data_IF_020481975622
#
_entry.id   IF_020481975622
#
_cell.length_a   1.000
_cell.length_b   1.000
_cell.length_c   1.000
_cell.angle_alpha   90.00
_cell.angle_beta   90.00
_cell.angle_gamma   90.00
#
_symmetry.space_group_name_H-M   'P 1'
#
loop_
_entity.id
_entity.type
_entity.pdbx_description
1 polymer ?
#
# COMPACT_ATOMS: atom_id res chain seq x y z
N UNK A 1 8.22 -10.28 -13.01
CA UNK A 1 8.86 -10.45 -11.77
C UNK A 1 8.58 -12.02 -11.36
N UNK A 2 9.63 -12.61 -11.96
CA UNK A 2 9.81 -14.13 -11.32
C UNK A 2 9.57 -14.23 -9.74
N UNK A 3 8.35 -15.13 -9.53
CA UNK A 3 8.07 -16.00 -8.23
C UNK A 3 9.77 -16.41 -7.60
N UNK A 4 10.71 -15.57 -6.80
CA UNK A 4 11.81 -16.40 -6.17
C UNK A 4 11.50 -17.14 -5.54
N UNK A 5 11.09 -18.18 -6.41
CA UNK A 5 11.41 -19.56 -5.78
C UNK A 5 12.47 -20.04 -5.35
N UNK A 6 13.46 -20.35 -4.54
CA UNK A 6 14.80 -21.05 -4.40
C UNK A 6 14.52 -22.24 -3.85
N UNK A 7 14.82 -23.01 -4.79
CA UNK A 7 15.26 -24.93 -4.67
C UNK A 7 15.81 -25.18 -2.93
N UNK A 8 15.40 -25.85 -2.19
CA UNK A 8 16.66 -26.49 -1.32
C UNK A 8 17.28 -27.54 -1.48
N UNK A 9 17.78 -28.02 -0.77
CA UNK A 9 19.09 -28.92 -1.05
C UNK A 9 18.09 -30.39 -1.22
N UNK A 10 17.27 -30.20 -1.01
CA UNK A 10 16.50 -31.69 -0.77
C UNK A 10 15.28 -31.66 -2.05
N UNK A 11 15.36 -30.62 -3.26
CA UNK A 11 15.00 -30.69 -4.57
C UNK A 11 15.62 -31.79 -5.33
N UNK A 12 15.32 -33.16 -5.68
CA UNK A 12 15.74 -33.40 -6.80
C UNK A 12 15.25 -33.68 -8.23
N UNK A 13 14.27 -32.82 -8.33
CA UNK A 13 13.69 -32.81 -9.68
C UNK A 13 14.38 -33.00 -10.89
N UNK A 14 15.90 -32.62 -10.90
CA UNK A 14 16.52 -32.75 -11.85
C UNK A 14 17.22 -34.25 -12.57
N UNK A 15 17.08 -34.64 -11.29
CA UNK A 15 17.38 -35.88 -11.92
C UNK A 15 16.06 -36.98 -11.44
N UNK A 16 15.06 -36.53 -12.00
CA UNK A 16 13.97 -37.38 -11.88
C UNK A 16 14.20 -38.53 -13.08
N UNK A 17 14.52 -38.48 -14.00
CA UNK A 17 15.23 -39.86 -15.22
C UNK A 17 15.66 -40.75 -14.58
N UNK A 18 17.00 -40.37 -14.14
CA UNK A 18 18.06 -41.07 -13.38
C UNK A 18 16.97 -42.09 -12.43
N UNK A 19 16.24 -41.62 -11.42
CA UNK A 19 15.70 -41.76 -10.07
C UNK A 19 14.38 -42.77 -11.19
N UNK A 20 13.83 -42.36 -11.86
CA UNK A 20 12.46 -43.04 -12.32
C UNK A 20 12.86 -44.37 -13.03
N UNK A 21 14.27 -44.33 -13.72
CA UNK A 21 15.37 -45.31 -14.26
C UNK A 21 15.20 -46.17 -13.08
N UNK A 22 16.18 -46.08 -12.36
CA UNK A 22 16.51 -46.71 -11.15
C UNK A 22 15.04 -47.43 -10.19
N UNK A 23 13.95 -46.67 -10.20
CA UNK A 23 12.67 -47.15 -10.16
C UNK A 23 12.23 -48.77 -10.63
N UNK A 24 12.50 -48.51 -12.34
CA UNK A 24 11.76 -49.31 -12.97
C UNK A 24 12.67 -50.21 -12.80
N UNK A 25 13.95 -50.48 -12.82
CA UNK A 25 14.84 -51.64 -12.55
C UNK A 25 14.51 -52.17 -12.00
N UNK A 26 14.41 -52.12 -10.52
CA UNK A 26 13.72 -52.72 -9.32
C UNK A 26 12.67 -53.38 -9.88
N UNK A 27 11.32 -52.65 -10.57
CA UNK A 27 10.39 -54.23 -11.00
C UNK A 27 10.85 -54.81 -12.18
N UNK A 28 11.14 -54.56 -13.42
CA UNK A 28 11.41 -55.19 -13.85
C UNK A 28 12.05 -56.76 -13.63
N UNK A 29 11.46 -57.95 -13.82
CA UNK A 29 12.00 -59.17 -13.51
C UNK A 29 11.13 -59.38 -12.32
N UNK A 30 10.58 -58.64 -11.27
CA UNK A 30 10.44 -58.85 -9.67
C UNK A 30 8.66 -59.51 -10.10
N UNK A 31 7.95 -59.77 -8.97
CA UNK A 31 6.42 -60.41 -9.05
C UNK A 31 5.56 -58.95 -8.58
N UNK A 32 4.84 -58.65 -8.75
CA UNK A 32 3.82 -57.31 -8.63
C UNK A 32 3.79 -57.15 -7.44
N UNK A 33 3.24 -58.07 -6.55
CA UNK A 33 2.85 -58.11 -5.15
C UNK A 33 3.84 -57.74 -4.62
N UNK A 34 5.07 -57.67 -4.71
CA UNK A 34 6.55 -57.81 -3.97
C UNK A 34 6.28 -55.75 -4.23
N UNK A 35 6.06 -55.49 -4.79
CA UNK A 35 6.47 -53.80 -5.19
C UNK A 35 6.36 -53.21 -4.57
N UNK A 36 7.19 -52.43 -3.65
CA UNK A 36 6.78 -51.38 -2.42
C UNK A 36 7.45 -50.40 -2.41
N UNK A 37 6.41 -49.00 -3.00
CA UNK A 37 6.72 -47.72 -2.90
C UNK A 37 7.33 -47.24 -1.72
N UNK A 38 8.87 -46.75 -1.88
CA UNK A 38 8.90 -45.81 -0.19
C UNK A 38 8.99 -44.39 -0.98
N UNK A 39 8.65 -43.90 0.14
CA UNK A 39 8.64 -42.11 0.23
C UNK A 39 9.85 -41.54 0.06
N UNK A 40 10.67 -41.87 0.20
CA UNK A 40 12.55 -41.45 0.10
C UNK A 40 12.77 -41.75 -1.44
N UNK A 41 11.63 -42.48 -1.78
CA UNK A 41 11.90 -42.96 -3.49
C UNK A 41 11.65 -41.92 -4.15
N UNK A 42 10.69 -41.61 -3.69
CA UNK A 42 9.42 -40.29 -4.78
C UNK A 42 10.78 -38.84 -5.03
N UNK A 43 10.53 -38.60 -6.32
CA UNK A 43 10.85 -37.36 -7.01
C UNK A 43 10.28 -36.19 -6.26
N UNK A 44 11.40 -35.38 -5.43
CA UNK A 44 10.98 -33.94 -4.43
C UNK A 44 11.09 -32.92 -5.41
N UNK A 45 9.86 -32.24 -5.87
CA UNK A 45 9.98 -31.01 -7.24
C UNK A 45 10.06 -30.17 -6.56
N UNK A 46 10.21 -28.90 -7.20
CA UNK A 46 10.00 -27.43 -6.24
C UNK A 46 9.14 -26.84 -6.09
N UNK A 47 7.90 -27.05 -6.38
CA UNK A 47 6.38 -27.29 -5.53
C UNK A 47 6.28 -27.95 -4.01
N UNK A 48 6.75 -28.60 -3.67
CA UNK A 48 7.31 -28.96 -2.50
C UNK A 48 7.72 -28.70 -1.46
N UNK A 49 8.60 -27.54 -2.09
CA UNK A 49 9.24 -26.51 -0.76
C UNK A 49 8.87 -25.09 -0.89
N UNK A 50 7.31 -24.99 -1.31
CA UNK A 50 6.58 -23.65 -0.80
C UNK A 50 5.30 -24.62 0.22
N UNK A 51 4.74 -25.93 -0.61
CA UNK A 51 3.72 -26.22 -0.62
C UNK A 51 3.81 -27.59 1.05
N UNK A 52 4.44 -27.18 1.75
CA UNK A 52 4.84 -27.99 2.59
C UNK A 52 4.11 -27.46 4.50
N UNK A 53 3.39 -28.88 4.80
CA UNK A 53 3.21 -28.14 5.99
C UNK A 53 4.01 -29.47 7.12
N UNK A 54 4.33 -28.57 8.19
CA UNK A 54 5.15 -29.89 9.56
C UNK A 54 3.81 -30.10 10.36
N UNK A 55 3.89 -31.00 10.16
CA UNK A 55 3.05 -31.98 11.36
C UNK A 55 3.61 -33.37 11.94
N UNK A 56 3.51 -32.42 13.46
CA UNK A 56 4.56 -33.03 14.48
C UNK A 56 6.36 -32.89 14.09
N UNK A 57 6.63 -34.13 13.80
CA UNK A 57 8.46 -34.24 13.53
C UNK A 57 8.54 -34.26 12.04
N UNK A 58 7.33 -34.60 11.25
CA UNK A 58 7.69 -34.70 9.74
C UNK A 58 7.03 -33.23 9.38
N UNK A 59 7.81 -33.42 8.12
CA UNK A 59 7.44 -32.63 6.85
C UNK A 59 6.57 -33.04 6.00
N UNK A 60 5.14 -32.64 5.50
CA UNK A 60 4.45 -33.33 4.58
C UNK A 60 3.92 -32.70 3.50
N UNK A 61 4.21 -32.42 2.33
CA UNK A 61 3.94 -31.65 1.11
C UNK A 61 2.71 -32.00 0.99
N UNK A 62 1.85 -30.78 0.95
CA UNK A 62 0.38 -31.05 0.40
C UNK A 62 0.10 -30.32 -0.77
N UNK A 63 -0.15 -31.12 -1.25
CA UNK A 63 -0.62 -30.65 -3.07
C UNK A 63 -1.88 -29.21 -2.77
N UNK A 64 -2.39 -28.29 -2.93
CA UNK A 64 -3.04 -27.81 -2.68
C UNK A 64 -4.46 -27.86 -3.23
N UNK A 65 -4.26 -28.25 -4.45
CA UNK A 65 -5.38 -28.76 -5.64
C UNK A 65 -6.15 -29.99 -4.86
N UNK A 66 -5.19 -30.70 -4.33
CA UNK A 66 -5.88 -32.07 -3.58
C UNK A 66 -6.39 -31.98 -2.62
N UNK A 67 -5.92 -31.12 -1.86
CA UNK A 67 -6.24 -30.58 -0.49
C UNK A 67 -8.16 -29.94 -0.97
N UNK A 68 -7.94 -28.79 -1.59
CA UNK A 68 -8.91 -28.36 -1.80
C UNK A 68 -10.37 -29.32 -2.36
N UNK A 69 -9.92 -30.38 -3.43
CA UNK A 69 -10.85 -31.52 -4.04
C UNK A 69 -10.90 -31.84 -2.23
N UNK A 70 -9.80 -32.10 -1.48
CA UNK A 70 -10.67 -32.83 -0.03
C UNK A 70 -12.22 -32.52 0.71
N UNK A 71 -11.82 -30.82 0.82
CA UNK A 71 -12.14 -29.50 1.32
C UNK A 71 -13.60 -30.11 0.91
N UNK A 72 -13.96 -29.80 -0.88
CA UNK A 72 -15.12 -29.84 -1.33
C UNK A 72 -16.40 -31.08 -1.15
N UNK A 73 -15.45 -32.30 -0.85
CA UNK A 73 -16.05 -33.50 -0.70
C UNK A 73 -15.70 -33.98 0.32
N UNK A 74 -15.38 -33.13 1.74
CA UNK A 74 -15.68 -33.55 3.20
C UNK A 74 -16.38 -32.24 3.61
N UNK A 75 -17.01 -31.30 2.98
CA UNK A 75 -18.11 -30.02 3.29
C UNK A 75 -19.39 -30.70 3.37
N UNK A 76 -19.89 -30.61 4.60
CA UNK A 76 -21.22 -31.15 4.64
C UNK A 76 -22.35 -29.88 4.87
N UNK A 77 -21.63 -28.46 5.02
CA UNK A 77 -22.63 -27.12 4.65
C UNK A 77 -21.64 -26.02 4.27
N UNK A 78 -22.49 -25.23 3.62
CA UNK A 78 -21.53 -23.66 3.53
C UNK A 78 -20.63 -22.91 4.94
N UNK A 79 -21.15 -23.11 5.74
CA UNK A 79 -20.89 -22.65 7.28
C UNK A 79 -19.76 -23.61 7.55
N UNK A 80 -19.57 -24.90 7.25
CA UNK A 80 -18.41 -25.83 7.12
C UNK A 80 -16.95 -25.07 6.37
N UNK A 81 -17.21 -24.68 5.13
CA UNK A 81 -16.99 -24.50 4.01
C UNK A 81 -15.70 -22.86 4.17
N UNK A 82 -17.00 -22.37 5.34
CA UNK A 82 -15.81 -20.75 5.59
C UNK A 82 -15.35 -21.16 7.08
N UNK A 83 -15.46 -22.08 7.94
CA UNK A 83 -14.22 -22.80 8.65
C UNK A 83 -13.47 -23.45 8.31
N UNK A 84 -13.31 -24.36 7.31
CA UNK A 84 -11.79 -24.68 6.60
C UNK A 84 -11.03 -23.45 5.89
N UNK A 85 -11.65 -22.56 5.45
CA UNK A 85 -10.69 -21.46 4.99
C UNK A 85 -10.78 -19.94 5.84
N UNK A 86 -10.93 -20.51 7.23
CA UNK A 86 -10.58 -19.32 8.32
C UNK A 86 -8.78 -19.17 8.08
N UNK A 87 -8.29 -20.29 7.60
CA UNK A 87 -6.68 -20.23 7.75
C UNK A 87 -6.39 -20.24 6.00
N UNK A 88 -5.67 -19.28 5.40
CA UNK A 88 -4.84 -18.80 3.93
C UNK A 88 -3.89 -20.28 3.55
N UNK A 89 -5.22 -21.36 2.56
CA UNK A 89 -5.11 -22.56 1.89
C UNK A 89 -3.87 -22.32 0.87
N UNK A 90 -3.60 -21.10 -0.13
CA UNK A 90 -2.27 -20.01 -0.74
C UNK A 90 -1.07 -20.27 -0.28
N UNK A 91 -0.09 -21.63 -1.09
CA UNK A 91 1.40 -21.12 -0.79
C UNK A 91 1.87 -20.22 -1.59
N UNK A 92 1.26 -19.32 -2.11
CA UNK A 92 1.70 -18.51 -2.75
C UNK A 92 1.38 -17.22 -2.51
N UNK A 93 1.89 -16.19 -2.62
CA UNK A 93 1.65 -14.83 -1.75
C UNK A 93 0.19 -14.93 -2.24
N UNK A 94 -0.69 -14.11 -2.42
CA UNK A 94 -1.61 -12.88 -3.02
C UNK A 94 -1.28 -12.09 -4.16
N UNK A 95 -1.93 -12.11 -5.12
CA UNK A 95 -1.53 -11.32 -6.28
C UNK A 95 -1.17 -9.97 -5.92
N UNK A 96 -0.71 -9.11 -6.20
CA UNK A 96 -0.32 -7.35 -5.97
C UNK A 96 -1.60 -6.88 -6.78
N UNK A 97 -2.21 -7.32 -7.46
CA UNK A 97 -3.43 -6.74 -7.86
C UNK A 97 -4.82 -7.65 -7.88
N UNK A 98 -5.86 -6.83 -7.70
CA UNK A 98 -7.53 -7.67 -7.65
C UNK A 98 -8.05 -6.88 -8.47
N UNK A 99 -9.38 -7.59 -9.38
CA UNK A 99 -9.77 -7.20 -9.90
C UNK A 99 -10.74 -5.37 -9.81
N UNK A 100 -9.94 -4.52 -9.09
CA UNK A 100 -10.26 -3.00 -8.47
C UNK A 100 -8.97 -2.40 -8.78
N UNK A 101 -7.96 -3.48 -9.26
CA UNK A 101 -6.28 -2.88 -9.61
C UNK A 101 -5.22 -3.24 -8.27
N UNK A 102 -4.59 -2.42 -7.92
CA UNK A 102 -3.70 -3.04 -7.35
C UNK A 102 -4.05 -2.71 -5.37
N UNK A 103 -3.66 -4.06 -4.60
CA UNK A 103 -4.09 -3.92 -3.08
C UNK A 103 -3.24 -3.12 -2.59
N UNK A 104 -4.27 -2.67 -1.89
CA UNK A 104 -3.48 -1.45 -0.67
C UNK A 104 -2.17 -2.45 -0.23
N UNK A 105 -0.99 -2.10 -0.28
CA UNK A 105 0.06 -2.85 1.10
C UNK A 105 -0.11 -2.15 2.21
N UNK A 106 -0.03 -2.60 3.34
CA UNK A 106 0.33 -1.72 4.42
C UNK A 106 1.53 -1.31 4.16
N UNK A 107 1.48 -0.28 5.13
CA UNK A 107 2.41 0.47 5.18
C UNK A 107 3.81 0.21 6.00
N UNK A 108 5.21 -0.08 5.66
CA UNK A 108 5.73 -0.72 6.04
C UNK A 108 5.87 -1.75 6.89
N UNK A 109 6.10 -2.97 7.27
CA UNK A 109 6.04 -4.11 8.52
C UNK A 109 6.84 -3.40 9.55
N UNK A 110 8.09 -2.85 8.84
CA UNK A 110 9.30 -1.87 9.78
C UNK A 110 9.11 -0.43 10.43
N UNK A 111 7.74 -0.13 10.17
CA UNK A 111 7.64 1.29 10.30
C UNK A 111 7.52 1.19 11.90
N UNK A 112 6.93 0.36 12.57
CA UNK A 112 6.54 -0.01 13.97
C UNK A 112 8.38 -0.74 14.91
N UNK A 113 9.14 -0.85 13.75
CA UNK A 113 10.44 -1.30 14.83
C UNK A 113 11.56 0.33 14.20
N UNK A 114 11.19 1.19 14.32
CA UNK A 114 11.53 2.87 14.01
C UNK A 114 11.52 3.10 15.41
N UNK A 115 12.16 3.18 16.33
CA UNK A 115 12.27 4.52 17.92
C UNK A 115 11.67 5.26 17.25
N UNK A 116 11.04 6.56 17.41
CA UNK A 116 10.80 7.59 17.57
C UNK A 116 12.12 8.38 17.92
N UNK A 117 12.70 9.36 17.66
CA UNK A 117 14.02 10.03 17.78
C UNK A 117 13.24 11.23 18.37
N UNK A 118 13.14 11.58 19.76
CA UNK A 118 12.87 12.50 20.51
C UNK A 118 14.08 13.70 19.84
N UNK A 119 13.56 14.56 18.55
CA UNK A 119 14.58 15.59 18.35
C UNK A 119 14.10 16.53 19.48
N UNK A 120 14.73 16.79 21.03
CA UNK A 120 15.54 17.54 21.41
C UNK A 120 16.16 18.61 20.64
N UNK A 121 15.71 19.17 19.36
CA UNK A 121 16.50 20.19 18.79
C UNK A 121 15.80 21.44 20.03
N UNK A 122 16.82 21.76 20.30
CA UNK A 122 16.60 23.36 20.58
C UNK A 122 16.47 24.02 20.04
N UNK A 123 14.76 24.57 19.94
CA UNK A 123 14.14 25.10 18.80
C UNK A 123 15.04 26.56 18.68
N UNK A 124 15.78 26.75 17.62
CA UNK A 124 16.52 28.06 17.91
C UNK A 124 15.44 29.13 17.27
N UNK A 125 15.57 29.88 17.91
CA UNK A 125 14.66 31.62 17.61
C UNK A 125 14.50 31.49 16.32
N UNK A 126 14.58 30.92 15.24
CA UNK A 126 14.35 30.98 13.73
C UNK A 126 14.79 29.68 13.22
N UNK A 127 13.57 28.56 13.47
CA UNK A 127 13.33 27.38 12.73
C UNK A 127 12.33 27.96 11.44
N UNK A 128 13.14 27.21 10.37
CA UNK A 128 12.40 27.88 9.26
C UNK A 128 11.47 26.08 9.09
N UNK A 129 9.98 26.16 9.40
CA UNK A 129 9.11 24.93 8.98
C UNK A 129 8.71 24.55 7.28
N UNK A 130 8.63 22.76 7.13
CA UNK A 130 7.95 22.99 5.53
C UNK A 130 6.98 22.17 6.43
N UNK A 131 5.96 22.41 5.95
CA UNK A 131 4.48 21.84 5.95
C UNK A 131 3.53 21.04 4.83
N UNK A 132 3.59 19.72 4.63
CA UNK A 132 2.72 19.34 4.13
C UNK A 132 1.51 19.78 4.29
N UNK A 133 1.03 20.36 2.69
CA UNK A 133 -0.19 20.39 2.82
C UNK A 133 -1.51 19.70 2.71
N UNK A 134 -1.42 18.53 2.24
CA UNK A 134 -2.69 17.04 3.09
C UNK A 134 -2.35 17.21 4.44
N UNK A 135 -1.40 16.84 4.82
CA UNK A 135 -1.61 16.98 6.66
C UNK A 135 -2.54 18.33 6.88
N UNK A 136 -2.33 19.63 6.42
CA UNK A 136 -2.80 20.48 6.80
C UNK A 136 -4.30 20.39 6.89
N UNK A 137 -4.96 19.70 5.53
CA UNK A 137 -6.36 20.05 5.39
C UNK A 137 -6.76 19.36 6.52
N UNK A 138 -6.21 18.30 7.29
CA UNK A 138 -6.96 17.64 8.80
C UNK A 138 -6.52 18.17 9.83
N UNK A 139 -5.74 19.15 10.03
CA UNK A 139 -5.97 20.24 10.98
C UNK A 139 -6.96 21.51 10.98
N UNK A 140 -7.59 21.80 9.91
CA UNK A 140 -8.27 22.73 9.98
C UNK A 140 -10.13 22.51 10.08
N UNK A 141 -10.42 22.22 11.04
CA UNK A 141 -12.20 22.12 10.59
C UNK A 141 -13.06 23.37 10.08
N UNK A 142 -13.66 22.65 8.96
CA UNK A 142 -14.78 24.23 8.40
C UNK A 142 -15.72 24.48 9.10
N UNK A 143 -16.28 25.46 9.52
CA UNK A 143 -17.48 25.63 10.90
C UNK A 143 -18.84 26.14 9.51
N UNK A 144 -19.36 25.32 9.99
CA UNK A 144 -20.96 26.27 9.44
C UNK A 144 -20.80 27.33 8.67
N UNK A 145 -20.99 27.58 7.63
CA UNK A 145 -21.62 29.09 7.26
C UNK A 145 -20.15 29.49 7.28
N UNK A 146 -18.61 29.26 7.10
CA UNK A 146 -17.77 29.82 6.49
C UNK A 146 -18.11 29.83 5.00
N UNK A 147 -17.42 30.41 4.48
CA UNK A 147 -16.87 30.87 2.83
C UNK A 147 -15.32 30.42 3.30
N UNK A 148 -15.15 29.97 1.63
CA UNK A 148 -13.28 29.44 1.72
C UNK A 148 -12.71 31.04 1.73
N UNK A 149 -13.15 32.06 1.73
CA UNK A 149 -11.68 32.85 2.25
C UNK A 149 -11.30 32.62 3.78
N UNK A 150 -12.98 32.82 4.56
CA UNK A 150 -12.60 32.85 6.09
C UNK A 150 -12.20 31.48 6.10
N UNK A 151 -12.33 30.12 5.38
CA UNK A 151 -11.51 29.39 5.42
C UNK A 151 -9.81 29.46 5.04
N UNK A 152 -9.59 29.48 4.45
CA UNK A 152 -8.02 29.97 3.94
C UNK A 152 -7.15 30.98 5.41
N UNK A 153 -8.37 31.78 5.68
CA UNK A 153 -7.64 32.56 6.79
C UNK A 153 -7.85 31.85 8.11
N UNK A 154 -8.35 30.86 8.18
CA UNK A 154 -8.68 29.89 9.49
C UNK A 154 -6.79 28.49 9.09
N UNK A 155 -6.61 28.47 7.88
CA UNK A 155 -5.40 27.62 7.72
C UNK A 155 -4.08 28.42 7.78
N UNK A 156 -4.31 29.53 7.63
CA UNK A 156 -3.35 30.49 7.77
C UNK A 156 -2.85 31.08 9.26
N UNK A 157 -4.04 31.25 10.17
CA UNK A 157 -3.80 31.21 11.39
C UNK A 157 -3.44 29.99 12.05
N UNK A 158 -3.73 28.97 11.55
CA UNK A 158 -2.91 27.63 11.95
C UNK A 158 -1.72 27.97 12.10
N UNK A 159 -1.24 27.85 10.85
CA UNK A 159 0.44 27.95 10.50
C UNK A 159 0.57 28.76 10.95
N UNK A 160 0.77 29.79 11.33
CA UNK A 160 1.02 31.16 11.98
C UNK A 160 1.27 30.60 13.98
N UNK A 161 0.15 29.78 14.27
CA UNK A 161 0.05 29.79 15.73
C UNK A 161 0.63 28.53 16.49
N UNK A 162 0.81 27.49 15.13
CA UNK A 162 2.13 26.33 15.17
C UNK A 162 3.21 26.56 15.12
N UNK A 163 3.55 26.87 13.88
CA UNK A 163 4.44 26.96 12.86
C UNK A 163 5.15 28.29 13.01
N UNK A 164 4.65 29.29 13.45
CA UNK A 164 5.23 30.47 13.17
C UNK A 164 5.43 31.17 11.96
N UNK A 165 5.87 32.69 11.68
CA UNK A 165 5.99 33.11 10.15
C UNK A 165 7.01 32.51 9.17
N UNK A 166 7.94 31.73 9.83
CA UNK A 166 9.53 31.41 8.85
C UNK A 166 8.38 30.00 8.63
N UNK A 167 7.46 29.60 8.07
CA UNK A 167 7.11 28.34 7.43
C UNK A 167 7.31 28.03 6.02
N UNK A 168 7.23 27.24 5.47
CA UNK A 168 6.80 26.99 3.81
C UNK A 168 5.72 26.05 3.62
N UNK A 169 4.58 26.26 2.84
CA UNK A 169 3.91 25.23 2.55
C UNK A 169 3.59 24.34 1.01
N UNK A 170 4.08 22.91 0.81
CA UNK A 170 4.47 22.09 0.32
C UNK A 170 2.91 21.28 -0.54
N UNK A 171 2.18 21.64 -1.60
CA UNK A 171 1.32 20.71 -1.61
C UNK A 171 1.16 20.05 -3.04
N UNK A 172 0.70 18.86 -2.68
CA UNK A 172 0.88 17.66 -4.15
C UNK A 172 0.48 18.07 -5.38
N UNK A 173 1.02 17.92 -6.46
CA UNK A 173 0.07 18.02 -7.93
C UNK A 173 -0.78 16.96 -8.39
N UNK A 174 -1.85 17.86 -9.21
CA UNK A 174 -2.62 17.06 -9.79
C UNK A 174 -2.38 17.37 -11.40
N UNK A 175 -1.59 16.51 -11.55
CA UNK A 175 -1.67 16.74 -13.33
C UNK A 175 -2.68 15.73 -13.89
N UNK A 176 -2.92 16.90 -15.07
CA UNK A 176 -4.16 17.03 -15.76
C UNK A 176 -4.11 15.87 -16.78
N UNK A 177 -2.90 15.54 -17.40
CA UNK A 177 -2.31 14.55 -18.45
C UNK A 177 -2.86 12.96 -17.80
N UNK A 178 -3.84 12.19 -17.86
CA UNK A 178 -4.41 11.02 -17.52
C UNK A 178 -3.38 9.71 -18.40
N UNK A 179 -2.09 9.95 -18.66
CA UNK A 179 -1.11 9.25 -19.36
C UNK A 179 -0.37 8.85 -18.85
N UNK A 180 -0.08 9.41 -17.52
CA UNK A 180 1.03 9.09 -16.39
C UNK A 180 0.45 7.94 -15.50
N UNK A 181 0.79 6.21 -16.16
CA UNK A 181 0.99 4.97 -14.89
C UNK A 181 1.68 5.43 -14.05
N UNK A 182 1.11 6.32 -12.85
CA UNK A 182 1.79 6.29 -12.10
C UNK A 182 1.52 5.52 -11.13
N UNK A 183 2.57 4.97 -10.31
CA UNK A 183 1.61 4.54 -8.79
C UNK A 183 1.16 5.40 -7.84
N UNK A 184 0.85 6.42 -7.88
CA UNK A 184 -0.58 7.18 -7.52
C UNK A 184 -1.60 7.49 -7.73
N UNK A 185 -1.71 6.94 -9.07
CA UNK A 185 -3.08 7.22 -9.62
C UNK A 185 -4.18 5.93 -9.59
N UNK A 186 -4.00 4.56 -9.40
CA UNK A 186 -4.38 3.78 -8.40
C UNK A 186 -4.96 4.22 -7.41
N UNK A 187 -4.63 4.66 -6.60
CA UNK A 187 -4.82 4.93 -4.67
C UNK A 187 -5.59 5.89 -5.09
N UNK A 188 -5.67 7.44 -5.79
CA UNK A 188 -6.20 8.42 -6.32
C UNK A 188 -7.94 7.58 -6.91
N UNK A 189 -7.66 7.17 -7.93
CA UNK A 189 -9.05 6.37 -8.29
C UNK A 189 -9.78 5.37 -7.40
N UNK A 190 -9.14 5.09 -6.44
CA UNK A 190 -9.64 4.42 -5.22
C UNK A 190 -10.54 5.07 -4.33
N UNK A 191 -9.82 6.30 -3.75
CA UNK A 191 -9.99 7.32 -3.12
C UNK A 191 -11.34 8.24 -3.78
N UNK A 192 -11.86 8.32 -5.26
CA UNK A 192 -12.41 9.60 -5.68
C UNK A 192 -13.67 8.08 -6.03
N UNK A 193 -13.53 6.74 -6.03
CA UNK A 193 -14.53 6.20 -5.97
C UNK A 193 -15.46 5.70 -4.46
N UNK A 194 -14.38 5.95 -2.96
CA UNK A 194 -15.29 5.71 -2.17
C UNK A 194 -15.78 6.98 -1.84
N UNK A 195 -15.30 8.28 -2.15
CA UNK A 195 -16.24 9.45 -1.81
C UNK A 195 -16.64 10.07 -3.43
N UNK A 196 -17.21 9.85 -3.70
CA UNK A 196 -18.22 10.32 -4.84
C UNK A 196 -18.70 11.97 -4.78
N UNK A 197 -17.76 12.83 -4.97
CA UNK A 197 -18.48 14.36 -4.92
C UNK A 197 -18.13 14.97 -6.04
N UNK A 198 -19.62 15.90 -6.30
CA UNK A 198 -19.36 17.21 -7.52
C UNK A 198 -18.34 17.98 -7.53
N UNK A 199 -18.46 18.19 -8.98
CA UNK A 199 -17.31 18.98 -9.07
C UNK A 199 -17.79 20.78 -8.82
N UNK A 200 -17.08 21.85 -7.79
CA UNK A 200 -17.74 22.45 -7.24
C UNK A 200 -17.03 23.85 -7.90
N UNK A 201 -17.60 24.82 -8.14
CA UNK A 201 -17.28 25.86 -8.84
C UNK A 201 -17.26 27.61 -7.80
N UNK A 202 -16.36 27.77 -7.49
CA UNK A 202 -16.60 28.33 -6.38
C UNK A 202 -15.68 29.85 -6.42
N UNK A 203 -15.72 30.63 -5.19
CA UNK A 203 -14.66 31.84 -5.08
C UNK A 203 -14.41 32.23 -3.45
N UNK A 204 -13.42 33.45 -3.56
CA UNK A 204 -13.35 33.99 -1.51
C UNK A 204 -14.75 33.78 -1.05
N UNK A 205 -15.72 34.32 -1.68
CA UNK A 205 -17.00 34.22 -0.98
C UNK A 205 -18.13 33.04 -1.07
N UNK A 206 -17.78 32.22 -1.82
CA UNK A 206 -18.54 31.06 -2.12
C UNK A 206 -18.66 30.38 -0.19
N UNK A 207 -19.65 29.65 0.30
CA UNK A 207 -19.38 29.08 1.20
C UNK A 207 -20.17 27.44 0.89
N UNK A 208 -19.10 26.74 1.28
CA UNK A 208 -19.22 24.98 1.14
C UNK A 208 -20.62 24.37 1.41
N UNK A 209 -21.04 24.04 0.23
CA UNK A 209 -22.32 23.18 0.25
C UNK A 209 -22.18 21.66 1.18
N UNK A 210 -21.32 21.41 0.77
CA UNK A 210 -21.06 20.09 1.34
C UNK A 210 -20.11 19.79 1.89
N UNK A 211 -19.58 18.60 2.96
CA UNK A 211 -18.70 18.54 4.20
C UNK A 211 -17.14 19.00 3.58
N UNK A 212 -16.27 19.09 4.38
CA UNK A 212 -15.20 19.37 4.10
C UNK A 212 -14.37 17.81 3.74
N UNK A 213 -14.76 16.71 4.11
CA UNK A 213 -14.11 15.49 3.62
C UNK A 213 -14.96 14.99 2.26
N UNK A 214 -15.90 15.53 1.52
CA UNK A 214 -16.93 15.39 0.48
C UNK A 214 -16.11 16.11 -0.68
N UNK A 215 -15.89 17.48 -0.27
CA UNK A 215 -15.06 18.58 -1.09
C UNK A 215 -13.50 18.27 -1.11
N UNK A 216 -12.86 17.70 0.32
CA UNK A 216 -11.71 17.16 -0.38
C UNK A 216 -11.24 15.72 -0.99
N UNK A 217 -12.91 14.80 -1.30
CA UNK A 217 -12.24 13.82 -1.85
C UNK A 217 -12.27 14.17 -3.29
N UNK A 218 -12.63 15.16 -3.88
CA UNK A 218 -12.97 15.26 -5.25
C UNK A 218 -11.17 16.54 -5.70
N UNK A 219 -10.80 15.51 -6.76
CA UNK A 219 -9.54 16.16 -7.28
C UNK A 219 -9.65 17.62 -7.75
N UNK A 220 -10.70 17.87 -8.37
CA UNK A 220 -10.81 19.15 -9.19
C UNK A 220 -10.89 19.96 -7.82
N UNK A 221 -11.77 19.87 -7.17
CA UNK A 221 -11.96 20.54 -6.03
C UNK A 221 -11.28 20.96 -5.08
N UNK A 222 -10.12 19.66 -4.99
CA UNK A 222 -8.28 19.93 -4.33
C UNK A 222 -7.92 20.72 -5.19
N UNK A 223 -7.75 20.80 -6.60
CA UNK A 223 -6.99 21.79 -7.43
C UNK A 223 -7.30 23.13 -7.30
N UNK A 224 -8.85 23.54 -7.12
CA UNK A 224 -9.46 25.08 -7.28
C UNK A 224 -8.99 25.34 -5.87
N UNK A 225 -9.26 24.77 -4.67
CA UNK A 225 -8.67 25.11 -3.42
C UNK A 225 -7.36 25.68 -3.25
N UNK A 226 -6.67 24.27 -3.79
CA UNK A 226 -5.16 25.02 -4.05
C UNK A 226 -4.87 26.37 -4.62
N UNK A 227 -5.43 26.90 -5.41
CA UNK A 227 -4.62 27.29 -6.44
C UNK A 227 -5.64 28.72 -5.82
N UNK A 228 -6.53 28.72 -5.10
CA UNK A 228 -7.00 30.09 -4.00
C UNK A 228 -6.53 30.09 -2.93
N UNK A 229 -5.93 29.15 -1.91
CA UNK A 229 -4.93 28.96 -0.99
C UNK A 229 -3.74 29.66 -1.28
N UNK A 230 -3.03 29.06 -2.35
CA UNK A 230 -1.64 29.43 -2.18
C UNK A 230 -1.83 31.24 -2.89
N UNK A 231 -2.71 31.47 -3.40
CA UNK A 231 -2.62 32.96 -3.47
C UNK A 231 -3.19 33.81 -2.77
N UNK A 232 -3.88 33.32 -1.65
CA UNK A 232 -4.22 33.76 -0.42
C UNK A 232 -2.65 33.78 0.91
N UNK A 233 -1.82 32.56 0.47
CA UNK A 233 -0.89 32.44 1.37
C UNK A 233 0.27 33.23 0.90
N UNK A 234 0.47 33.69 -0.45
CA UNK A 234 1.37 34.68 -1.16
C UNK A 234 1.14 36.21 -0.62
N UNK A 235 -0.15 36.46 -1.15
CA UNK A 235 -0.85 37.55 -0.39
C UNK A 235 -0.02 38.07 0.79
N UNK A 236 -0.27 36.96 2.04
CA UNK A 236 0.54 36.78 3.07
C UNK A 236 1.89 37.18 3.29
N UNK A 237 2.14 36.99 2.26
CA UNK A 237 4.27 36.88 2.36
C UNK A 237 4.39 35.62 3.03
N UNK A 238 3.68 34.43 3.17
CA UNK A 238 4.15 33.14 3.40
C UNK A 238 4.65 32.25 2.01
N UNK A 239 5.75 31.64 2.55
CA UNK A 239 6.29 30.50 1.31
C UNK A 239 5.51 29.24 0.88
N UNK A 240 4.70 29.35 -0.27
CA UNK A 240 4.01 27.98 -1.01
C UNK A 240 4.62 27.35 -2.00
N UNK A 241 4.98 25.98 -2.44
CA UNK A 241 5.33 25.61 -3.39
C UNK A 241 4.24 24.32 -3.88
N UNK A 242 4.43 23.76 -5.44
CA UNK A 242 3.72 22.59 -5.22
C UNK A 242 4.05 21.42 -6.21
N UNK A 243 3.81 20.26 -6.17
CA UNK A 243 4.77 19.27 -6.71
C UNK A 243 4.08 18.57 -8.31
N UNK A 244 4.87 18.52 -9.00
CA UNK A 244 4.47 18.08 -10.45
C UNK A 244 3.20 16.76 -9.48
N UNK A 245 3.70 15.85 -9.08
CA UNK A 245 2.77 14.52 -8.48
C UNK A 245 2.76 14.54 -7.07
N UNK A 246 3.77 14.13 -6.16
CA UNK A 246 3.91 13.91 -4.94
C UNK A 246 5.07 14.69 -4.12
N UNK A 247 3.89 15.23 -3.34
CA UNK A 247 5.03 16.37 -2.66
C UNK A 247 6.28 15.70 -1.44
N UNK A 248 6.64 14.94 -1.42
CA UNK A 248 6.94 14.00 -0.50
C UNK A 248 9.09 14.39 -1.13
N UNK A 249 8.95 14.49 -2.35
CA UNK A 249 10.31 14.84 -2.92
C UNK A 249 10.65 16.53 -1.93
N UNK A 250 9.75 17.24 -2.80
CA UNK A 250 9.61 18.63 -2.35
C UNK A 250 9.65 19.19 -1.13
N UNK A 251 9.13 18.48 -0.21
CA UNK A 251 9.38 18.17 1.23
C UNK A 251 10.72 18.73 1.98
N UNK A 252 11.37 17.55 1.09
CA UNK A 252 12.67 17.13 1.56
C UNK A 252 13.82 18.27 0.85
N UNK A 253 13.29 18.51 -0.63
CA UNK A 253 14.08 19.19 -0.97
C UNK A 253 14.15 21.05 -0.68
N UNK A 254 12.57 21.26 -0.15
CA UNK A 254 12.78 22.36 0.63
C UNK A 254 13.14 22.47 1.84
N UNK A 255 13.42 21.49 3.01
CA UNK A 255 13.87 21.73 4.00
C UNK A 255 15.56 21.56 4.15
N UNK A 256 16.00 21.22 2.97
CA UNK A 256 17.53 21.27 2.42
C UNK A 256 18.44 22.40 2.23
N UNK A 257 17.00 23.00 1.29
CA UNK A 257 17.54 24.10 0.17
C UNK A 257 17.86 25.19 1.04
N UNK A 258 16.91 25.40 2.89
CA UNK A 258 17.13 26.52 3.23
C UNK A 258 18.25 26.42 4.38
N UNK A 259 18.74 25.18 4.44
CA UNK A 259 20.21 24.84 5.24
C UNK A 259 21.34 25.63 4.20
N UNK A 260 21.74 26.87 4.00
CA UNK A 260 22.83 27.29 3.70
C UNK A 260 23.56 26.67 4.50
N UNK A 261 24.92 25.86 3.29
CA UNK A 261 26.32 25.22 3.21
C UNK A 261 27.36 26.65 3.73
#
# INVERSE_FOLDING_TARGET
MSSCVIGTADVNCHLSHELGCEGISRIVGGNFGNVKFKRKDKVITLASVNNSAKIGKEKITVDPLTLFHRICVAKQSDEDLKMFFTFELSPSPLSLFNEEGMRKGTKSFLFPAFTPTKIDAVQGKNNFVVVDGDHLYHKVVWQRNMNFGDITKSYLTYLQTHYGWNVAVVFDGYPSDVNGKSTKSAESIRQANLHSSHEIIFNEATCPEISQEQFLANERNKVRFIDLFKKFLQKANATVKQAVEDADVLIVETAVSVRGW
#
